data_IF_085830306637
#
_entry.id   IF_085830306637
#
_cell.length_a   1.000
_cell.length_b   1.000
_cell.length_c   1.000
_cell.angle_alpha   90.00
_cell.angle_beta   90.00
_cell.angle_gamma   90.00
#
_symmetry.space_group_name_H-M   'P 1'
#
loop_
_entity.id
_entity.type
_entity.pdbx_description
1 polymer ?
#
# COMPACT_ATOMS: atom_id res chain seq x y z
N UNK A 1 23.82 5.94 -21.97
CA UNK A 1 23.23 7.16 -22.49
C UNK A 1 22.58 8.48 -22.24
N UNK A 2 22.86 9.29 -21.49
CA UNK A 2 21.31 10.11 -20.38
C UNK A 2 21.01 10.87 -21.13
N UNK A 3 20.82 10.83 -22.53
CA UNK A 3 20.11 12.13 -23.70
C UNK A 3 18.30 11.38 -24.20
N UNK A 4 17.85 10.62 -23.18
CA UNK A 4 16.82 10.22 -23.09
C UNK A 4 15.97 10.29 -21.94
N UNK A 5 14.71 10.78 -21.44
CA UNK A 5 13.91 10.31 -20.49
C UNK A 5 13.31 9.14 -20.35
N UNK A 6 13.86 9.10 -18.93
CA UNK A 6 13.69 8.18 -18.24
C UNK A 6 12.43 8.08 -17.21
N UNK A 7 11.61 7.36 -16.45
CA UNK A 7 10.81 7.94 -15.55
C UNK A 7 11.51 7.56 -14.13
N UNK A 8 11.34 8.42 -13.32
CA UNK A 8 11.48 8.59 -11.75
C UNK A 8 11.37 6.92 -11.27
N UNK A 9 9.88 6.95 -11.52
CA UNK A 9 10.08 5.28 -10.85
C UNK A 9 10.47 4.30 -11.17
N UNK A 10 10.89 4.00 -12.07
CA UNK A 10 11.88 3.03 -13.01
C UNK A 10 13.19 3.02 -12.61
N UNK A 11 13.45 4.49 -12.68
CA UNK A 11 14.86 4.65 -12.43
C UNK A 11 15.58 4.91 -11.24
N UNK A 12 14.81 5.18 -9.84
CA UNK A 12 14.83 5.50 -8.68
C UNK A 12 13.97 4.66 -7.27
N UNK A 13 13.13 4.93 -7.87
CA UNK A 13 11.77 4.77 -6.82
C UNK A 13 11.23 2.84 -6.62
N UNK A 14 10.97 2.35 -7.34
CA UNK A 14 10.53 0.55 -7.41
C UNK A 14 11.43 0.24 -7.44
N UNK A 15 11.14 -1.64 -6.79
CA UNK A 15 12.29 -2.28 -6.48
C UNK A 15 12.20 -2.69 -8.08
N UNK A 16 13.12 -3.78 -7.82
CA UNK A 16 13.81 -5.13 -9.07
C UNK A 16 12.51 -5.65 -9.79
N UNK A 17 11.90 -6.25 -8.39
CA UNK A 17 10.88 -7.34 -8.85
C UNK A 17 9.30 -6.64 -8.95
N UNK A 18 9.34 -5.52 -8.76
CA UNK A 18 8.25 -4.68 -9.28
C UNK A 18 8.24 -4.37 -11.00
N UNK A 19 9.68 -3.58 -11.22
CA UNK A 19 10.06 -3.26 -12.38
C UNK A 19 9.81 -4.56 -13.52
N UNK A 20 10.36 -5.80 -13.16
CA UNK A 20 10.33 -6.63 -13.59
C UNK A 20 9.03 -7.62 -13.77
N UNK A 21 7.84 -7.46 -13.05
CA UNK A 21 6.69 -7.49 -13.03
C UNK A 21 5.74 -6.74 -14.46
N UNK A 22 6.60 -5.36 -14.33
CA UNK A 22 5.97 -4.76 -15.82
C UNK A 22 6.72 -4.69 -17.31
N UNK A 23 8.23 -5.73 -17.20
CA UNK A 23 8.92 -5.42 -18.03
C UNK A 23 8.36 -6.29 -19.22
N UNK A 24 9.03 -5.97 -20.49
CA UNK A 24 8.64 -7.09 -21.63
C UNK A 24 8.97 -8.45 -21.47
N UNK A 25 9.79 -8.78 -20.86
CA UNK A 25 10.19 -10.15 -20.44
C UNK A 25 9.48 -11.13 -19.58
N UNK A 26 8.58 -10.39 -18.75
CA UNK A 26 7.61 -10.67 -18.17
C UNK A 26 6.32 -11.05 -19.03
N UNK A 27 6.08 -9.66 -19.46
CA UNK A 27 5.06 -9.69 -20.69
C UNK A 27 4.97 -10.91 -21.67
N UNK A 28 6.28 -10.53 -22.20
CA UNK A 28 6.22 -11.85 -23.88
C UNK A 28 6.45 -13.22 -23.65
N UNK A 29 7.23 -13.28 -22.47
CA UNK A 29 7.44 -14.94 -21.77
C UNK A 29 5.91 -15.44 -21.80
N UNK A 30 4.99 -14.36 -20.63
CA UNK A 30 3.45 -14.51 -20.44
C UNK A 30 2.88 -15.07 -21.59
N UNK A 31 2.81 -14.54 -22.78
CA UNK A 31 2.20 -14.93 -23.98
C UNK A 31 2.73 -15.92 -24.72
N UNK A 32 3.83 -16.38 -24.46
CA UNK A 32 4.17 -17.55 -24.72
C UNK A 32 3.95 -18.70 -23.95
N UNK A 33 3.86 -18.51 -22.44
CA UNK A 33 3.55 -19.51 -21.38
C UNK A 33 1.54 -19.88 -21.77
N UNK A 34 0.83 -18.41 -22.05
CA UNK A 34 -0.44 -18.61 -22.65
C UNK A 34 -0.68 -19.62 -23.87
N UNK A 35 0.14 -19.36 -24.55
CA UNK A 35 -0.27 -20.09 -26.07
C UNK A 35 0.47 -21.69 -25.52
N UNK A 36 1.56 -21.92 -25.20
CA UNK A 36 1.57 -23.43 -24.68
C UNK A 36 1.01 -23.79 -23.54
N UNK A 37 -0.34 -23.42 -22.95
CA UNK A 37 -1.06 -23.23 -21.98
C UNK A 37 -2.42 -24.15 -22.84
N UNK A 38 -2.92 -23.38 -23.79
CA UNK A 38 -3.68 -23.12 -24.97
C UNK A 38 -3.39 -24.45 -25.79
N UNK A 39 -2.27 -24.61 -26.27
CA UNK A 39 -1.80 -25.88 -27.13
C UNK A 39 -2.08 -27.21 -26.85
N UNK A 40 -2.10 -27.21 -25.36
CA UNK A 40 -1.93 -28.65 -24.79
C UNK A 40 -2.97 -28.71 -24.28
N UNK A 41 -3.78 -27.16 -23.47
CA UNK A 41 -5.12 -27.63 -23.37
C UNK A 41 -6.33 -28.04 -24.58
N UNK A 42 -6.02 -27.48 -26.00
CA UNK A 42 -6.93 -28.17 -27.15
C UNK A 42 -6.02 -29.24 -27.43
N UNK A 43 -5.21 -29.99 -27.49
CA UNK A 43 -4.02 -30.86 -27.87
C UNK A 43 -5.39 -32.23 -26.91
N UNK A 44 -5.10 -31.79 -25.51
CA UNK A 44 -5.48 -32.83 -24.24
C UNK A 44 -7.21 -32.90 -24.63
N UNK A 45 -7.87 -32.10 -25.45
CA UNK A 45 -9.50 -32.11 -25.66
C UNK A 45 -9.80 -32.56 -27.02
N UNK A 46 -8.37 -33.20 -27.92
CA UNK A 46 -8.46 -33.73 -28.90
C UNK A 46 -8.59 -33.32 -30.33
N UNK A 47 -7.70 -31.73 -30.36
CA UNK A 47 -7.34 -31.27 -31.45
C UNK A 47 -6.47 -31.84 -32.01
N UNK A 48 -5.86 -31.98 -33.58
CA UNK A 48 -4.67 -32.51 -33.53
C UNK A 48 -3.63 -31.94 -33.79
N UNK A 49 -2.99 -31.66 -32.66
CA UNK A 49 -1.94 -30.68 -31.63
C UNK A 49 -0.69 -32.29 -31.58
N UNK A 50 0.14 -31.96 -31.55
CA UNK A 50 1.28 -33.26 -31.18
C UNK A 50 1.87 -32.62 -30.34
N UNK A 51 2.86 -33.77 -29.23
CA UNK A 51 3.21 -33.67 -28.03
C UNK A 51 4.62 -32.85 -28.22
N UNK A 52 5.36 -33.32 -29.62
CA UNK A 52 6.14 -32.67 -30.07
C UNK A 52 6.31 -31.01 -30.23
N UNK A 53 5.10 -30.45 -30.94
CA UNK A 53 4.59 -29.28 -30.70
C UNK A 53 5.03 -28.21 -29.84
N UNK A 54 4.04 -29.13 -28.61
CA UNK A 54 3.67 -28.65 -27.48
C UNK A 54 5.30 -28.42 -26.87
N UNK A 55 6.25 -29.25 -26.61
CA UNK A 55 7.29 -29.24 -26.15
C UNK A 55 8.62 -28.62 -26.98
N UNK A 56 8.17 -28.19 -28.44
CA UNK A 56 9.25 -27.10 -29.08
C UNK A 56 8.81 -25.92 -28.58
N UNK A 57 7.46 -25.01 -28.23
CA UNK A 57 6.93 -24.21 -27.90
C UNK A 57 7.43 -24.24 -26.08
N UNK A 58 7.38 -25.36 -25.49
CA UNK A 58 8.31 -24.99 -23.92
C UNK A 58 9.39 -24.67 -23.81
N UNK A 59 10.03 -25.50 -24.87
CA UNK A 59 11.55 -25.29 -24.84
C UNK A 59 12.06 -23.72 -24.76
N UNK A 60 10.72 -22.29 -25.67
CA UNK A 60 11.63 -21.16 -26.48
C UNK A 60 10.64 -20.24 -25.80
N UNK A 61 10.32 -20.58 -24.49
CA UNK A 61 9.38 -19.65 -23.69
C UNK A 61 9.87 -18.15 -23.57
N UNK A 62 10.97 -18.52 -23.16
CA UNK A 62 12.03 -16.91 -23.07
C UNK A 62 13.04 -16.55 -23.92
N UNK A 63 13.22 -17.29 -24.89
CA UNK A 63 14.27 -17.61 -25.90
C UNK A 63 13.38 -16.20 -27.09
N UNK A 64 13.15 -14.95 -26.75
CA UNK A 64 12.60 -14.31 -27.42
C UNK A 64 13.60 -13.19 -28.08
N UNK A 65 13.65 -13.09 -29.19
CA UNK A 65 14.19 -11.89 -29.91
C UNK A 65 13.74 -11.02 -30.64
N UNK A 66 13.78 -9.74 -29.74
CA UNK A 66 12.81 -8.41 -29.74
C UNK A 66 13.77 -7.77 -30.93
N UNK A 67 14.62 -7.67 -31.56
CA UNK A 67 14.91 -7.59 -33.35
C UNK A 67 13.95 -8.06 -34.02
N UNK A 68 13.60 -9.30 -34.06
CA UNK A 68 12.82 -9.54 -34.92
C UNK A 68 11.56 -9.36 -34.65
N UNK A 69 10.99 -9.22 -33.95
CA UNK A 69 9.68 -9.02 -33.32
C UNK A 69 9.41 -7.63 -33.60
N UNK A 70 10.37 -6.66 -33.48
CA UNK A 70 9.98 -5.25 -33.61
C UNK A 70 10.20 -4.93 -35.04
N UNK A 71 11.12 -5.44 -36.11
CA UNK A 71 11.09 -5.58 -37.25
C UNK A 71 9.58 -5.70 -37.98
N UNK A 72 9.09 -7.20 -37.44
CA UNK A 72 7.99 -7.48 -37.85
C UNK A 72 6.56 -7.07 -37.60
N UNK A 73 6.47 -6.21 -36.76
CA UNK A 73 5.44 -5.47 -35.83
C UNK A 73 5.21 -4.00 -36.92
N UNK A 74 6.51 -3.69 -37.71
CA UNK A 74 6.74 -2.71 -38.30
C UNK A 74 6.34 -2.83 -39.95
N UNK A 75 6.08 -4.07 -40.23
CA UNK A 75 5.71 -4.63 -41.68
C UNK A 75 4.14 -4.74 -41.50
N UNK A 76 3.77 -5.41 -39.96
CA UNK A 76 2.74 -5.73 -40.25
C UNK A 76 1.32 -5.07 -39.34
N UNK A 77 2.37 -3.90 -38.85
CA UNK A 77 1.54 -2.99 -37.56
C UNK A 77 0.89 -3.53 -36.80
N UNK A 78 0.66 -4.57 -35.85
CA UNK A 78 0.04 -5.56 -34.92
C UNK A 78 1.34 -6.77 -34.30
N UNK A 79 1.16 -6.21 -32.89
CA UNK A 79 2.24 -6.72 -31.65
C UNK A 79 1.85 -8.05 -31.24
N UNK A 80 0.79 -8.28 -31.44
CA UNK A 80 0.60 -10.18 -31.36
C UNK A 80 0.91 -10.88 -32.34
N UNK A 81 0.50 -10.42 -33.93
CA UNK A 81 1.24 -11.39 -34.68
C UNK A 81 2.69 -11.64 -34.95
N UNK A 82 3.30 -10.08 -34.83
CA UNK A 82 4.71 -9.72 -34.46
C UNK A 82 5.55 -11.11 -33.07
N UNK A 83 4.62 -11.30 -32.50
CA UNK A 83 5.31 -12.21 -31.58
C UNK A 83 4.62 -13.62 -32.03
N UNK A 84 3.20 -14.03 -32.67
CA UNK A 84 3.42 -15.36 -33.10
C UNK A 84 4.50 -15.84 -34.03
N UNK A 85 4.93 -14.64 -35.01
CA UNK A 85 5.67 -15.16 -36.46
C UNK A 85 7.03 -15.32 -35.64
N UNK A 86 7.16 -14.30 -34.39
CA UNK A 86 8.88 -14.72 -33.85
C UNK A 86 8.57 -15.71 -32.96
N UNK A 87 7.71 -16.40 -32.33
CA UNK A 87 7.68 -17.67 -31.57
C UNK A 87 7.64 -18.57 -32.67
N UNK A 88 6.89 -18.42 -33.81
CA UNK A 88 6.99 -20.01 -35.14
C UNK A 88 8.82 -19.44 -35.27
N UNK A 89 9.04 -18.89 -35.28
CA UNK A 89 10.58 -19.38 -36.41
C UNK A 89 11.75 -20.20 -35.04
N UNK A 90 11.58 -19.97 -33.62
CA UNK A 90 12.32 -20.74 -32.83
C UNK A 90 11.43 -21.89 -32.41
N UNK A 91 10.16 -22.36 -32.80
CA UNK A 91 9.55 -23.15 -32.73
C UNK A 91 8.46 -23.47 -33.92
N UNK A 92 9.33 -24.03 -35.14
CA UNK A 92 8.31 -23.78 -36.34
C UNK A 92 7.86 -25.20 -36.58
N UNK A 93 7.87 -26.53 -35.89
CA UNK A 93 6.86 -27.54 -36.15
C UNK A 93 5.69 -27.08 -34.99
N UNK A 94 5.76 -26.22 -34.60
CA UNK A 94 4.30 -25.16 -33.75
C UNK A 94 3.94 -23.92 -34.54
N UNK A 95 4.52 -23.68 -35.47
CA UNK A 95 4.42 -21.97 -35.97
C UNK A 95 2.48 -22.28 -36.70
N UNK A 96 2.42 -23.43 -36.82
CA UNK A 96 1.00 -23.40 -37.65
C UNK A 96 -0.36 -23.26 -36.54
N UNK A 97 0.00 -23.83 -35.29
CA UNK A 97 -0.51 -24.09 -34.21
C UNK A 97 -0.78 -23.10 -32.74
N UNK A 98 0.22 -22.42 -33.39
CA UNK A 98 0.35 -21.02 -32.21
C UNK A 98 -0.73 -19.98 -32.20
N UNK A 99 -1.48 -19.79 -30.95
CA UNK A 99 -2.76 -18.78 -31.47
C UNK A 99 -3.97 -19.06 -31.91
N UNK A 100 -4.02 -20.44 -32.12
CA UNK A 100 -5.49 -21.11 -32.55
C UNK A 100 -6.63 -20.73 -31.49
N UNK A 101 -7.41 -20.61 -32.83
CA UNK A 101 -8.64 -19.84 -31.91
C UNK A 101 -8.82 -18.64 -31.85
N UNK A 102 -7.56 -18.39 -30.88
CA UNK A 102 -7.35 -16.78 -30.10
C UNK A 102 -7.51 -15.67 -31.11
N UNK A 103 -7.68 -14.54 -30.04
CA UNK A 103 -7.70 -13.26 -30.28
C UNK A 103 -6.68 -12.65 -29.40
N UNK A 104 -6.18 -11.62 -30.43
CA UNK A 104 -4.63 -11.01 -29.45
C UNK A 104 -5.21 -10.31 -28.07
N UNK A 105 -6.56 -10.03 -27.59
CA UNK A 105 -6.86 -10.03 -25.96
C UNK A 105 -6.96 -11.23 -25.07
N UNK A 106 -6.60 -12.69 -25.92
CA UNK A 106 -6.25 -13.69 -25.51
C UNK A 106 -4.62 -13.21 -24.04
N UNK A 107 -3.87 -13.42 -25.02
CA UNK A 107 -2.61 -13.19 -24.57
C UNK A 107 -2.20 -11.55 -23.65
N UNK A 108 -3.14 -10.64 -24.24
CA UNK A 108 -2.59 -9.26 -24.10
C UNK A 108 -3.33 -9.41 -22.53
N UNK A 109 -4.80 -9.64 -22.67
CA UNK A 109 -5.54 -9.29 -21.15
C UNK A 109 -5.10 -10.63 -20.51
N UNK A 110 -5.15 -11.37 -20.20
CA UNK A 110 -4.89 -13.03 -19.57
C UNK A 110 -3.28 -12.41 -18.84
N UNK A 111 -2.88 -11.94 -19.66
CA UNK A 111 -1.03 -11.65 -19.11
C UNK A 111 -1.82 -9.98 -18.18
N UNK A 112 -2.31 -9.44 -18.29
CA UNK A 112 -2.77 -8.21 -17.76
C UNK A 112 -2.71 -8.68 -16.09
N UNK A 113 -3.80 -9.49 -16.42
CA UNK A 113 -4.71 -9.70 -15.09
C UNK A 113 -3.75 -10.58 -14.44
N UNK A 114 -2.48 -11.70 -14.87
CA UNK A 114 -1.20 -12.45 -14.75
C UNK A 114 -0.69 -11.27 -13.55
N UNK A 115 -0.20 -9.87 -14.43
CA UNK A 115 0.73 -8.96 -13.65
C UNK A 115 0.51 -8.41 -12.96
N UNK A 116 -1.30 -7.94 -12.76
CA UNK A 116 -2.08 -7.25 -11.52
C UNK A 116 -2.45 -8.59 -10.44
N UNK A 117 -1.73 -9.80 -10.51
CA UNK A 117 -1.85 -10.26 -9.47
C UNK A 117 -0.48 -10.56 -8.85
N UNK A 118 0.33 -10.90 -9.95
CA UNK A 118 1.74 -11.06 -9.21
C UNK A 118 2.35 -9.40 -8.45
N UNK A 119 1.81 -8.19 -8.95
CA UNK A 119 1.91 -6.97 -8.08
C UNK A 119 1.34 -7.27 -7.09
N UNK A 120 -0.19 -7.91 -6.99
CA UNK A 120 -0.85 -7.27 -5.60
C UNK A 120 0.02 -8.05 -4.60
N UNK A 121 0.51 -9.70 -5.13
CA UNK A 121 1.18 -10.21 -4.24
C UNK A 121 2.38 -9.76 -3.67
N UNK A 122 3.09 -8.77 -4.36
CA UNK A 122 4.30 -7.76 -3.94
C UNK A 122 3.81 -6.70 -3.30
N UNK A 123 3.04 -6.45 -3.32
CA UNK A 123 2.14 -5.42 -1.96
C UNK A 123 1.95 -5.93 -1.37
N UNK A 124 1.02 -6.88 -1.12
CA UNK A 124 0.84 -7.55 -0.09
C UNK A 124 2.16 -8.09 1.18
N UNK A 125 3.36 -8.60 0.46
CA UNK A 125 4.50 -8.96 1.14
C UNK A 125 4.90 -7.81 1.87
N UNK A 126 5.13 -6.74 1.38
CA UNK A 126 5.31 -5.42 1.68
C UNK A 126 4.38 -4.69 2.68
N UNK A 127 2.95 -4.89 2.56
CA UNK A 127 2.40 -4.15 3.65
C UNK A 127 2.25 -4.80 5.17
N UNK A 128 2.51 -6.05 4.97
CA UNK A 128 2.54 -7.56 6.01
C UNK A 128 3.97 -7.01 6.73
N UNK A 129 5.02 -6.43 5.98
CA UNK A 129 6.41 -5.83 6.48
C UNK A 129 6.28 -4.72 7.25
N UNK A 130 5.61 -4.07 6.29
CA UNK A 130 5.25 -2.55 7.29
C UNK A 130 4.39 -2.60 8.57
N UNK A 131 3.54 -3.31 9.05
CA UNK A 131 2.88 -4.12 9.76
C UNK A 131 3.41 -4.68 10.87
N UNK A 132 4.49 -5.49 10.51
CA UNK A 132 5.11 -6.05 11.70
C UNK A 132 6.01 -5.41 12.35
N UNK A 133 6.72 -4.33 11.65
CA UNK A 133 7.77 -3.56 12.23
C UNK A 133 6.82 -2.21 13.16
N UNK A 134 5.66 -1.71 12.40
CA UNK A 134 4.79 -0.73 13.35
C UNK A 134 4.34 -1.45 14.56
N UNK A 135 4.35 -2.84 14.95
CA UNK A 135 3.66 -3.31 15.48
C UNK A 135 4.66 -4.01 16.74
N UNK A 136 6.12 -3.85 16.26
CA UNK A 136 7.14 -4.20 16.84
C UNK A 136 7.27 -2.52 17.68
N UNK A 137 7.40 -1.36 16.85
CA UNK A 137 7.14 -0.47 17.37
C UNK A 137 6.47 -0.06 18.74
N UNK A 138 5.01 -0.12 18.38
CA UNK A 138 4.25 0.04 18.98
C UNK A 138 3.91 -0.39 20.31
N UNK A 139 4.26 -2.02 20.25
CA UNK A 139 4.63 -2.58 21.23
C UNK A 139 5.43 -2.19 22.38
N UNK A 140 6.79 -2.12 21.85
CA UNK A 140 8.16 -1.13 22.61
C UNK A 140 7.57 0.53 22.88
N UNK A 141 6.77 1.09 22.62
CA UNK A 141 5.93 2.41 23.06
C UNK A 141 4.92 2.23 23.99
N UNK A 142 4.43 1.21 24.00
CA UNK A 142 2.65 1.32 24.64
C UNK A 142 2.48 1.60 25.48
N UNK A 143 3.53 2.05 26.83
CA UNK A 143 2.99 2.63 28.13
C UNK A 143 4.06 4.14 27.44
N UNK A 144 4.47 4.49 26.75
CA UNK A 144 5.23 5.94 26.58
C UNK A 144 4.18 7.01 27.01
N UNK A 145 3.66 7.88 27.50
CA UNK A 145 2.70 8.98 27.28
C UNK A 145 3.29 10.10 26.49
N UNK A 146 2.41 10.09 25.87
CA UNK A 146 2.33 11.83 24.67
C UNK A 146 1.22 12.44 24.99
N UNK A 147 1.19 13.42 24.37
CA UNK A 147 -0.06 14.34 24.50
C UNK A 147 -1.08 13.82 22.83
N UNK A 148 -2.12 13.86 23.25
CA UNK A 148 -3.32 13.56 21.85
C UNK A 148 -3.62 14.88 21.81
N UNK A 149 -3.98 14.96 20.28
CA UNK A 149 -3.98 16.01 19.83
C UNK A 149 -5.66 15.97 19.24
N UNK A 150 -6.21 16.59 19.45
CA UNK A 150 -7.63 17.10 18.47
C UNK A 150 -7.38 18.44 18.00
N UNK A 151 -8.01 18.72 17.09
CA UNK A 151 -7.74 19.83 15.91
C UNK A 151 -6.34 20.49 16.14
N UNK A 152 -5.38 19.81 16.56
CA UNK A 152 -3.67 20.02 16.23
C UNK A 152 -3.74 21.51 17.61
N UNK A 153 -4.60 20.55 18.57
CA UNK A 153 -4.53 21.35 20.31
C UNK A 153 -4.32 20.43 21.29
N UNK A 154 -3.94 20.45 22.09
CA UNK A 154 -3.46 19.46 23.31
C UNK A 154 -5.04 19.44 23.60
N UNK A 155 -5.38 18.06 23.60
CA UNK A 155 -6.71 17.28 24.74
C UNK A 155 -6.29 16.68 25.76
N UNK A 156 -5.84 15.47 25.78
CA UNK A 156 -5.79 14.23 26.77
C UNK A 156 -4.52 13.45 26.33
N UNK A 157 -3.78 12.94 27.15
CA UNK A 157 -2.68 11.63 27.07
C UNK A 157 -3.38 10.94 26.24
N UNK A 158 -2.41 10.26 25.46
CA UNK A 158 -2.54 9.04 24.78
C UNK A 158 -1.01 8.21 24.94
N UNK A 159 -0.54 7.37 24.19
CA UNK A 159 0.75 6.77 24.04
C UNK A 159 1.11 6.64 22.99
N UNK A 160 2.34 7.02 22.62
CA UNK A 160 3.37 7.14 21.34
C UNK A 160 2.96 5.71 20.47
N UNK A 161 2.92 4.44 21.30
CA UNK A 161 2.71 3.22 20.78
C UNK A 161 0.99 2.85 20.24
N UNK A 162 0.15 3.19 20.73
CA UNK A 162 -1.27 3.76 20.52
C UNK A 162 -1.48 4.96 19.54
N UNK A 163 -0.88 5.53 18.94
CA UNK A 163 -0.71 6.63 18.61
C UNK A 163 -0.29 5.53 16.77
N UNK A 164 0.61 4.79 17.41
CA UNK A 164 0.91 4.06 15.91
C UNK A 164 0.01 2.65 15.78
N UNK A 165 -1.18 2.66 16.42
CA UNK A 165 -2.01 1.23 16.44
C UNK A 165 -3.02 2.15 15.10
N UNK A 166 -3.21 3.48 14.89
CA UNK A 166 -4.26 4.32 14.00
C UNK A 166 -3.49 3.69 13.28
N UNK A 167 -2.16 4.02 12.81
CA UNK A 167 -1.70 3.98 10.97
C UNK A 167 -2.48 2.26 11.30
N UNK A 168 -1.52 1.55 11.44
CA UNK A 168 -2.20 0.20 11.38
C UNK A 168 -3.07 -0.30 11.48
N UNK A 169 -4.28 0.47 11.62
CA UNK A 169 -5.80 -0.12 11.89
C UNK A 169 -6.05 0.14 10.40
N UNK A 170 -5.54 1.42 9.83
CA UNK A 170 -5.93 2.15 8.34
C UNK A 170 -5.22 1.02 7.28
N UNK A 171 -4.04 0.27 7.42
CA UNK A 171 -2.94 -0.41 6.80
C UNK A 171 -3.43 -1.86 6.66
N UNK A 172 -4.27 -2.15 7.67
CA UNK A 172 -5.26 -3.47 8.37
C UNK A 172 -6.13 -3.84 6.99
N UNK A 173 -6.93 -2.42 7.18
CA UNK A 173 -8.16 -2.38 6.50
C UNK A 173 -7.99 -2.79 4.58
N UNK A 174 -6.50 -1.86 4.55
CA UNK A 174 -5.74 -1.54 2.65
C UNK A 174 -5.06 -3.22 2.71
N UNK A 175 -5.08 -4.40 3.23
CA UNK A 175 -4.67 -5.30 3.67
C UNK A 175 -5.79 -6.41 3.30
N UNK A 176 -6.81 -6.25 3.59
CA UNK A 176 -8.23 -6.79 3.85
C UNK A 176 -9.02 -6.36 2.10
N UNK A 177 -8.06 -5.72 1.73
CA UNK A 177 -8.79 -5.19 0.04
C UNK A 177 -8.02 -5.46 -0.60
N UNK A 178 -6.43 -5.88 -0.64
CA UNK A 178 -5.26 -6.72 -1.05
C UNK A 178 -5.80 -8.22 -1.65
N UNK A 179 -6.33 -8.74 -0.51
CA UNK A 179 -6.54 -10.35 -0.36
C UNK A 179 -7.72 -10.43 -1.31
N UNK A 180 -8.54 -9.59 -0.64
CA UNK A 180 -10.00 -9.68 -1.68
C UNK A 180 -10.18 -9.42 -3.05
N UNK A 181 -8.82 -8.59 -3.67
CA UNK A 181 -8.66 -8.53 -4.92
C UNK A 181 -7.82 -9.46 -5.31
N UNK A 182 -6.87 -9.92 -4.90
CA UNK A 182 -6.12 -11.18 -5.03
C UNK A 182 -7.44 -12.47 -5.26
N UNK A 183 -7.91 -12.83 -3.74
CA UNK A 183 -9.09 -14.31 -4.11
C UNK A 183 -9.99 -14.35 -5.56
N UNK A 184 -10.44 -12.73 -5.57
CA UNK A 184 -11.79 -12.30 -6.68
C UNK A 184 -10.97 -12.26 -8.13
N UNK A 185 -9.91 -12.28 -8.40
CA UNK A 185 -9.59 -12.54 -10.05
C UNK A 185 -9.58 -13.47 -10.37
N UNK A 186 -9.87 -12.90 -11.79
CA UNK A 186 -10.24 -14.49 -12.58
C UNK A 186 -9.60 -14.08 -13.96
N UNK A 187 -8.69 -15.05 -14.60
CA UNK A 187 -8.69 -14.95 -15.78
C UNK A 187 -9.97 -14.46 -16.71
N UNK A 188 -9.55 -14.08 -17.96
CA UNK A 188 -10.32 -13.77 -19.23
C UNK A 188 -10.94 -14.66 -19.80
N UNK A 189 -9.92 -15.54 -19.79
CA UNK A 189 -10.03 -17.01 -20.50
C UNK A 189 -9.86 -16.98 -22.41
N UNK A 190 -10.79 -17.66 -22.84
CA UNK A 190 -10.29 -17.85 -24.53
C UNK A 190 -12.13 -17.77 -25.12
N UNK A 191 -12.14 -16.03 -24.34
CA UNK A 191 -13.91 -15.70 -25.21
C UNK A 191 -13.74 -15.52 -26.61
N UNK A 192 -12.63 -14.98 -27.32
CA UNK A 192 -13.12 -14.76 -28.28
C UNK A 192 -12.97 -13.19 -28.88
N UNK A 193 -13.47 -13.21 -30.34
CA UNK A 193 -13.54 -11.89 -30.83
C UNK A 193 -14.86 -11.05 -30.27
N UNK A 194 -15.78 -11.37 -29.71
CA UNK A 194 -16.90 -10.58 -28.93
C UNK A 194 -17.35 -11.57 -27.86
N UNK A 195 -16.96 -12.44 -27.17
CA UNK A 195 -17.44 -13.11 -26.18
C UNK A 195 -17.73 -14.08 -26.04
N UNK A 196 -18.03 -14.27 -27.50
CA UNK A 196 -19.13 -15.60 -27.76
C UNK A 196 -18.06 -16.96 -28.01
N UNK A 197 -16.83 -17.10 -27.90
CA UNK A 197 -16.54 -18.40 -28.41
C UNK A 197 -16.54 -18.92 -29.35
N UNK A 198 -17.02 -18.59 -30.40
CA UNK A 198 -17.50 -18.86 -31.97
C UNK A 198 -16.49 -19.58 -32.36
N UNK A 199 -15.20 -19.17 -32.45
CA UNK A 199 -13.97 -20.04 -33.39
C UNK A 199 -13.72 -21.17 -32.40
N UNK A 200 -13.56 -21.22 -31.19
CA UNK A 200 -13.42 -22.21 -30.30
C UNK A 200 -14.75 -23.28 -30.23
N UNK A 201 -16.07 -22.61 -30.93
CA UNK A 201 -17.36 -23.76 -30.77
C UNK A 201 -17.01 -24.00 -32.49
N UNK A 202 -16.37 -23.78 -33.14
CA UNK A 202 -15.97 -24.31 -34.39
C UNK A 202 -15.34 -25.27 -34.05
N UNK A 203 -14.00 -24.84 -33.83
CA UNK A 203 -12.51 -26.27 -34.15
C UNK A 203 -13.49 -27.55 -32.88
N UNK A 204 -14.36 -27.14 -32.08
CA UNK A 204 -14.57 -28.36 -31.14
C UNK A 204 -16.33 -29.10 -31.69
N UNK A 205 -16.28 -28.25 -32.73
CA UNK A 205 -17.79 -29.55 -33.72
C UNK A 205 -19.03 -29.55 -33.07
N UNK A 206 -19.44 -27.93 -32.30
CA UNK A 206 -19.94 -27.55 -31.72
C UNK A 206 -20.07 -28.06 -30.20
N UNK A 207 -19.19 -28.28 -29.64
CA UNK A 207 -19.06 -29.34 -28.20
C UNK A 207 -18.78 -27.91 -27.08
N UNK A 208 -19.70 -27.58 -26.20
CA UNK A 208 -19.69 -26.40 -25.52
C UNK A 208 -19.08 -27.43 -24.37
N UNK A 209 -19.20 -28.14 -23.98
CA UNK A 209 -18.66 -29.30 -22.74
C UNK A 209 -16.70 -28.81 -23.00
N UNK A 210 -16.53 -29.19 -24.05
CA UNK A 210 -14.96 -28.97 -24.31
C UNK A 210 -14.32 -27.09 -24.24
N UNK A 211 -15.40 -26.47 -24.84
CA UNK A 211 -15.10 -25.24 -24.58
C UNK A 211 -14.89 -24.72 -23.06
N UNK A 212 -15.67 -25.18 -22.49
CA UNK A 212 -15.84 -24.51 -21.20
C UNK A 212 -14.47 -25.51 -20.21
N UNK A 213 -14.45 -26.74 -20.65
CA UNK A 213 -13.16 -27.19 -20.03
C UNK A 213 -11.77 -26.80 -20.65
N UNK A 214 -11.89 -26.40 -21.42
CA UNK A 214 -10.32 -25.54 -22.40
C UNK A 214 -10.24 -24.50 -21.61
N UNK A 215 -10.76 -23.41 -20.84
CA UNK A 215 -11.13 -22.16 -20.45
C UNK A 215 -10.62 -22.54 -18.62
N UNK A 216 -11.31 -23.92 -18.47
CA UNK A 216 -10.60 -24.53 -16.71
C UNK A 216 -9.46 -24.52 -16.73
N UNK A 217 -9.11 -25.51 -17.76
CA UNK A 217 -7.71 -25.72 -18.00
C UNK A 217 -6.81 -24.89 -18.19
N UNK A 218 -6.72 -24.26 -19.03
CA UNK A 218 -5.70 -22.96 -19.06
C UNK A 218 -5.87 -22.21 -17.48
N UNK A 219 -7.13 -22.02 -16.79
CA UNK A 219 -6.60 -20.93 -15.49
C UNK A 219 -6.23 -21.89 -14.47
N UNK A 220 -6.52 -23.37 -14.49
CA UNK A 220 -5.98 -24.01 -13.30
C UNK A 220 -4.56 -23.98 -13.46
N UNK A 221 -3.79 -24.10 -14.64
CA UNK A 221 -2.37 -23.87 -15.28
C UNK A 221 -1.58 -22.73 -14.63
N UNK A 222 -2.24 -21.62 -14.90
CA UNK A 222 -2.16 -20.02 -14.01
C UNK A 222 -2.31 -19.68 -12.59
N UNK A 223 -2.76 -20.70 -12.13
CA UNK A 223 -3.71 -20.88 -10.67
C UNK A 223 -4.39 -19.77 -10.08
N UNK A 224 -5.44 -19.64 -11.06
CA UNK A 224 -6.54 -19.32 -10.97
C UNK A 224 -8.11 -19.67 -10.59
N UNK A 225 -8.93 -19.25 -9.77
CA UNK A 225 -9.99 -19.86 -9.96
C UNK A 225 -11.23 -20.22 -10.51
N UNK A 226 -10.76 -19.51 -11.66
CA UNK A 226 -11.50 -19.78 -12.92
C UNK A 226 -11.29 -18.26 -13.95
N UNK A 227 -12.08 -18.34 -14.64
CA UNK A 227 -12.36 -17.12 -15.88
C UNK A 227 -13.65 -16.23 -15.22
N UNK A 228 -13.50 -15.24 -16.09
CA UNK A 228 -14.66 -14.44 -15.66
C UNK A 228 -16.16 -14.89 -16.31
N UNK A 229 -17.65 -14.93 -15.82
CA UNK A 229 -18.35 -15.66 -16.18
C UNK A 229 -19.16 -15.20 -17.61
N UNK A 230 -18.69 -14.41 -18.14
CA UNK A 230 -19.49 -13.63 -19.16
C UNK A 230 -18.01 -12.28 -19.13
N UNK A 231 -17.99 -11.78 -20.91
CA UNK A 231 -17.16 -10.70 -21.83
C UNK A 231 -17.40 -10.39 -22.91
N UNK A 232 -17.07 -8.91 -23.39
CA UNK A 232 -16.56 -8.92 -24.75
C UNK A 232 -15.76 -9.44 -25.04
N UNK A 233 -14.58 -8.90 -25.70
CA UNK A 233 -13.69 -8.97 -26.41
C UNK A 233 -12.37 -9.02 -25.28
N UNK A 234 -12.76 -8.82 -24.46
CA UNK A 234 -11.61 -7.88 -23.17
C UNK A 234 -12.38 -7.99 -21.57
N UNK A 235 -11.52 -8.38 -20.74
CA UNK A 235 -12.09 -8.41 -19.30
C UNK A 235 -13.02 -7.23 -19.27
N UNK A 236 -14.12 -7.21 -18.41
CA UNK A 236 -14.13 -5.22 -18.01
C UNK A 236 -13.14 -4.76 -17.29
N UNK A 237 -12.80 -3.57 -17.83
CA UNK A 237 -11.87 -2.43 -17.40
C UNK A 237 -12.29 -2.25 -15.93
N UNK A 238 -13.21 -2.43 -15.36
CA UNK A 238 -13.98 -2.33 -14.23
C UNK A 238 -13.21 -3.39 -13.43
N UNK A 239 -12.28 -3.81 -13.61
CA UNK A 239 -11.07 -4.86 -13.09
C UNK A 239 -9.97 -3.94 -12.41
N UNK A 240 -9.61 -2.91 -13.38
CA UNK A 240 -8.49 -2.27 -13.55
C UNK A 240 -8.81 -0.99 -12.13
N UNK A 241 -10.25 -0.46 -12.94
CA UNK A 241 -10.43 0.82 -11.36
C UNK A 241 -10.66 0.18 -10.53
N UNK A 242 -10.86 -0.64 -10.00
CA UNK A 242 -11.30 -1.51 -8.59
C UNK A 242 -9.71 -1.89 -8.19
N UNK A 243 -9.04 -2.03 -8.79
CA UNK A 243 -7.58 -2.58 -8.76
C UNK A 243 -6.46 -1.17 -7.95
N UNK A 244 -6.78 -0.20 -8.61
CA UNK A 244 -5.77 1.23 -8.75
C UNK A 244 -6.82 1.91 -7.55
N UNK A 245 -7.81 1.85 -7.53
CA UNK A 245 -8.79 1.91 -5.90
C UNK A 245 -8.24 1.84 -5.38
N UNK A 246 -8.06 -0.02 -4.79
CA UNK A 246 -7.56 -0.58 -4.17
C UNK A 246 -5.70 0.09 -3.31
N UNK A 247 -4.79 0.30 -4.76
CA UNK A 247 -3.73 0.91 -4.38
C UNK A 247 -3.72 2.47 -4.02
N UNK A 248 -5.23 3.07 -4.44
CA UNK A 248 -5.08 4.47 -3.71
C UNK A 248 -5.58 4.15 -2.34
N UNK A 249 -6.11 3.23 -1.85
CA UNK A 249 -6.10 3.47 -0.54
C UNK A 249 -4.98 3.23 0.26
N UNK A 250 -4.26 2.43 -0.20
CA UNK A 250 -2.66 1.94 0.68
C UNK A 250 -1.81 3.93 0.26
N UNK A 251 -1.86 4.39 -0.86
CA UNK A 251 -1.60 5.59 -1.08
C UNK A 251 -2.10 6.52 0.64
N UNK A 252 -3.41 6.81 0.29
CA UNK A 252 -3.82 7.45 1.20
C UNK A 252 -3.49 7.42 2.62
N UNK A 253 -3.40 5.79 3.53
CA UNK A 253 -2.90 5.24 4.49
C UNK A 253 -1.63 5.86 4.79
N UNK A 254 -0.74 5.52 3.74
CA UNK A 254 0.88 5.85 3.88
C UNK A 254 0.70 7.74 3.89
N UNK A 255 0.17 8.19 3.11
CA UNK A 255 0.42 9.45 2.77
C UNK A 255 -0.49 10.24 5.30
N UNK A 256 -1.60 9.84 4.97
CA UNK A 256 -1.42 9.79 6.42
C UNK A 256 -0.46 9.33 7.59
N UNK A 257 -0.33 8.15 7.51
CA UNK A 257 1.24 8.18 8.31
C UNK A 257 2.51 8.90 8.32
N UNK A 258 2.84 9.53 6.74
CA UNK A 258 3.83 10.27 6.66
C UNK A 258 3.65 11.60 7.05
N UNK A 259 2.17 12.02 6.82
CA UNK A 259 1.92 13.73 7.21
C UNK A 259 2.33 13.83 8.91
N UNK A 260 1.47 12.55 9.47
CA UNK A 260 1.70 12.95 11.45
C UNK A 260 2.77 12.37 11.68
N UNK A 261 3.95 11.86 11.17
CA UNK A 261 5.43 11.76 11.15
C UNK A 261 5.53 13.22 10.85
N UNK A 262 5.67 13.87 9.89
CA UNK A 262 6.40 15.09 9.60
C UNK A 262 5.98 16.43 10.81
N UNK A 263 4.66 16.13 11.06
CA UNK A 263 3.97 16.62 12.48
C UNK A 263 4.99 16.25 13.35
N UNK A 264 5.28 15.54 13.94
CA UNK A 264 6.05 14.42 15.33
C UNK A 264 7.33 15.47 15.22
N UNK A 265 8.01 15.17 14.01
CA UNK A 265 9.42 15.93 14.01
C UNK A 265 9.26 17.19 13.85
N UNK A 266 8.31 17.61 13.32
CA UNK A 266 8.45 19.39 13.81
C UNK A 266 8.37 19.40 15.29
N UNK A 267 7.45 18.64 15.83
CA UNK A 267 7.56 18.97 17.43
C UNK A 267 8.81 18.12 18.04
N UNK A 268 9.96 17.73 17.76
CA UNK A 268 11.15 17.13 17.48
C UNK A 268 10.73 15.70 18.64
N UNK A 269 9.84 15.49 18.71
CA UNK A 269 8.82 14.08 19.13
C UNK A 269 9.37 12.68 18.56
N UNK A 270 9.28 12.37 17.59
CA UNK A 270 9.46 11.22 16.78
C UNK A 270 10.21 12.09 15.20
N UNK A 271 11.05 11.45 14.82
CA UNK A 271 12.13 11.19 13.45
C UNK A 271 11.77 10.41 13.11
N UNK A 272 12.34 9.99 11.32
CA UNK A 272 12.28 9.13 10.72
C UNK A 272 14.12 8.64 10.50
N UNK A 273 14.69 7.94 10.83
CA UNK A 273 15.77 7.74 10.32
C UNK A 273 16.59 8.35 9.42
N UNK A 274 17.93 9.24 10.23
CA UNK A 274 18.92 9.77 9.30
C UNK A 274 20.17 8.86 9.67
N UNK A 275 21.17 8.88 8.37
CA UNK A 275 21.87 8.36 7.63
C UNK A 275 23.02 8.98 8.29
N UNK A 276 24.54 8.29 8.62
CA UNK A 276 25.59 8.89 9.13
C UNK A 276 26.06 9.94 8.73
N UNK A 277 25.86 9.73 7.20
CA UNK A 277 26.48 10.35 6.39
C UNK A 277 25.76 11.35 4.94
N UNK A 278 23.93 11.18 5.90
CA UNK A 278 22.99 12.06 5.09
C UNK A 278 23.04 13.73 5.22
N UNK A 279 23.15 14.23 4.42
CA UNK A 279 23.42 15.78 4.22
C UNK A 279 21.95 15.97 4.02
N UNK A 280 20.99 17.09 5.16
CA UNK A 280 19.61 17.27 5.51
C UNK A 280 19.45 18.26 4.84
N UNK A 281 20.32 19.23 4.64
CA UNK A 281 20.65 20.93 4.03
C UNK A 281 21.90 21.28 3.30
N UNK A 282 21.16 21.40 1.87
CA UNK A 282 22.57 22.51 1.39
C UNK A 282 23.29 23.59 1.82
N UNK A 283 22.43 24.02 2.92
CA UNK A 283 22.53 25.55 3.64
C UNK A 283 22.74 25.19 5.13
N UNK A 284 22.00 24.51 5.51
CA UNK A 284 22.09 24.34 7.10
C UNK A 284 22.32 22.97 7.44
N UNK A 285 23.57 22.86 7.62
CA UNK A 285 23.49 20.74 7.57
C UNK A 285 23.27 20.16 8.78
N UNK A 286 23.22 20.95 9.69
CA UNK A 286 22.41 20.58 11.50
C UNK A 286 20.70 20.05 11.19
N UNK A 287 20.44 20.69 10.39
CA UNK A 287 19.24 20.57 9.48
C UNK A 287 18.33 18.83 9.23
N UNK A 288 17.73 18.88 9.88
CA UNK A 288 16.78 17.22 9.40
C UNK A 288 15.60 17.21 9.02
N UNK A 289 15.58 17.28 7.81
CA UNK A 289 14.11 17.37 6.98
C UNK A 289 13.30 15.72 6.86
N UNK A 290 12.36 15.80 6.96
CA UNK A 290 11.53 14.42 7.00
C UNK A 290 11.34 14.26 5.25
N UNK A 291 12.47 13.51 4.45
CA UNK A 291 12.90 13.90 3.31
C UNK A 291 12.03 12.82 3.10
N UNK A 292 11.91 11.64 3.89
CA UNK A 292 11.38 10.08 3.32
C UNK A 292 9.63 10.10 3.36
N UNK A 293 9.29 11.15 4.54
CA UNK A 293 7.92 10.98 4.27
C UNK A 293 7.74 12.21 3.67
N UNK A 294 8.50 13.15 3.36
CA UNK A 294 7.66 13.78 1.83
C UNK A 294 7.34 13.34 0.72
N UNK A 295 8.44 12.43 0.39
CA UNK A 295 8.66 11.79 -0.85
C UNK A 295 7.46 10.62 -0.54
N UNK A 296 6.84 9.76 0.23
CA UNK A 296 5.64 9.15 0.58
C UNK A 296 4.18 9.53 0.25
N UNK A 297 4.26 11.33 0.89
CA UNK A 297 3.08 12.11 0.31
C UNK A 297 3.10 12.21 -0.99
N UNK A 298 4.68 12.87 -1.79
CA UNK A 298 4.53 12.97 -2.92
C UNK A 298 3.93 11.75 -3.73
N UNK A 299 4.60 10.84 -3.72
CA UNK A 299 3.99 9.40 -4.56
C UNK A 299 2.50 9.28 -4.30
N UNK A 300 2.49 9.18 -3.06
CA UNK A 300 0.66 9.04 -2.97
C UNK A 300 -0.22 9.76 -3.88
N UNK A 301 -0.18 11.57 -3.81
CA UNK A 301 -0.70 12.27 -4.57
C UNK A 301 -0.95 11.42 -5.79
N UNK A 302 0.62 10.80 -6.53
CA UNK A 302 -0.06 10.56 -7.90
C UNK A 302 -0.71 9.36 -7.98
N UNK A 303 -0.59 8.40 -6.99
CA UNK A 303 -1.34 7.12 -7.53
C UNK A 303 -2.98 7.54 -6.79
N UNK A 304 -3.07 8.01 -5.52
CA UNK A 304 -4.54 8.79 -5.74
C UNK A 304 -5.22 9.43 -7.08
N UNK A 305 -4.31 10.33 -8.08
CA UNK A 305 -5.04 11.08 -8.77
C UNK A 305 -5.06 10.15 -10.09
N UNK A 306 -3.97 9.09 -10.57
CA UNK A 306 -3.89 8.41 -10.93
C UNK A 306 -4.88 7.34 -11.16
N UNK A 307 -5.49 6.81 -9.90
CA UNK A 307 -6.53 6.06 -10.04
C UNK A 307 -8.24 6.29 -10.82
N UNK A 308 -8.02 7.28 -11.14
CA UNK A 308 -9.30 7.95 -11.81
C UNK A 308 -9.14 7.79 -13.78
N UNK A 309 -7.41 7.50 -13.85
CA UNK A 309 -7.91 6.91 -15.39
C UNK A 309 -8.54 5.72 -15.58
N UNK A 310 -8.55 4.56 -14.97
CA UNK A 310 -9.41 3.56 -15.20
C UNK A 310 -10.45 3.56 -15.05
N UNK A 311 -10.72 4.69 -14.11
CA UNK A 311 -12.30 4.65 -13.95
C UNK A 311 -12.63 5.53 -15.01
N UNK A 312 -12.35 6.35 -15.40
CA UNK A 312 -12.89 6.55 -16.81
C UNK A 312 -12.67 5.89 -17.85
N UNK A 313 -11.55 5.43 -18.40
CA UNK A 313 -11.59 4.45 -19.00
C UNK A 313 -12.52 3.25 -19.39
N UNK A 314 -13.03 2.69 -17.27
CA UNK A 314 -14.35 1.81 -17.30
C UNK A 314 -15.46 2.40 -18.08
N UNK A 315 -15.86 3.55 -17.89
CA UNK A 315 -16.86 4.03 -18.38
C UNK A 315 -17.05 4.95 -19.63
N UNK A 316 -16.32 4.51 -20.27
CA UNK A 316 -16.50 5.03 -22.03
C UNK A 316 -15.97 3.68 -22.78
N UNK A 317 -16.08 2.77 -22.18
CA UNK A 317 -16.01 0.95 -22.92
C UNK A 317 -17.68 1.15 -23.70
N UNK A 318 -17.27 0.94 -24.76
CA UNK A 318 -17.99 0.14 -25.87
C UNK A 318 -18.79 -0.91 -26.65
N UNK A 319 -19.81 -1.25 -26.02
CA UNK A 319 -19.88 -2.90 -26.62
C UNK A 319 -19.16 -3.72 -26.05
N UNK A 320 -18.35 -4.53 -26.56
CA UNK A 320 -17.45 -5.55 -26.90
C UNK A 320 -16.12 -5.05 -26.93
N UNK A 321 -15.96 -4.41 -27.13
CA UNK A 321 -14.43 -3.59 -27.40
C UNK A 321 -14.57 -2.15 -28.15
N UNK A 322 -13.84 -1.61 -27.20
CA UNK A 322 -13.27 -0.32 -28.21
C UNK A 322 -11.54 -0.19 -27.81
N UNK A 323 -10.74 0.45 -28.32
CA UNK A 323 -9.61 0.45 -28.60
C UNK A 323 -8.67 1.72 -27.43
N UNK A 324 -9.83 2.72 -27.13
CA UNK A 324 -8.78 3.98 -26.13
C UNK A 324 -8.55 3.01 -24.78
N UNK A 325 -8.82 2.32 -24.16
CA UNK A 325 -8.45 1.82 -23.15
C UNK A 325 -6.72 1.41 -23.35
N UNK A 326 -6.49 0.99 -24.65
CA UNK A 326 -5.34 0.61 -24.44
C UNK A 326 -3.94 1.48 -24.44
N UNK A 327 -3.72 2.46 -24.43
CA UNK A 327 -2.75 3.23 -24.12
C UNK A 327 -2.81 3.82 -23.04
N UNK A 328 -3.93 4.35 -22.31
CA UNK A 328 -4.13 4.79 -20.90
C UNK A 328 -3.59 3.59 -20.00
N UNK A 329 -4.24 2.47 -20.06
CA UNK A 329 -3.62 1.41 -19.15
C UNK A 329 -2.32 0.89 -19.12
N UNK A 330 -1.81 0.83 -20.23
CA UNK A 330 -0.36 0.73 -20.73
C UNK A 330 0.59 1.50 -20.00
N UNK A 331 -0.01 3.02 -19.44
CA UNK A 331 0.53 4.00 -18.34
C UNK A 331 0.11 3.61 -16.91
N UNK A 332 -0.97 3.97 -16.87
CA UNK A 332 -1.67 4.28 -15.25
C UNK A 332 -1.98 3.09 -14.80
N UNK A 333 -1.88 1.46 -15.18
CA UNK A 333 -2.02 0.86 -14.22
C UNK A 333 -0.68 -0.42 -13.57
N UNK A 334 0.86 -0.13 -15.06
CA UNK A 334 2.21 -0.33 -14.60
C UNK A 334 2.46 0.70 -12.69
N UNK A 335 2.22 2.01 -13.56
CA UNK A 335 2.84 3.50 -12.55
C UNK A 335 2.28 3.10 -11.49
N UNK A 336 1.05 3.50 -11.26
CA UNK A 336 0.04 2.86 -9.92
C UNK A 336 0.82 1.94 -8.74
N UNK A 337 0.97 0.79 -9.59
CA UNK A 337 1.68 -0.12 -8.84
C UNK A 337 3.28 0.05 -8.53
N UNK A 338 4.09 0.33 -9.22
CA UNK A 338 6.04 1.23 -9.50
C UNK A 338 5.63 2.33 -8.25
N UNK A 339 5.24 3.29 -8.29
CA UNK A 339 4.27 3.90 -6.82
C UNK A 339 3.88 3.36 -5.46
N UNK A 340 2.85 2.66 -5.33
CA UNK A 340 3.02 2.00 -4.40
C UNK A 340 4.06 0.83 -4.04
N UNK A 341 4.74 0.79 -4.79
CA UNK A 341 6.01 -0.41 -4.51
C UNK A 341 6.86 0.22 -3.84
N UNK A 342 7.48 1.82 -4.46
CA UNK A 342 8.18 2.70 -3.74
C UNK A 342 7.68 3.32 -2.28
N UNK A 343 6.10 3.53 -2.35
CA UNK A 343 5.88 4.45 -0.95
C UNK A 343 5.88 3.03 0.20
N UNK A 344 5.67 2.03 0.02
CA UNK A 344 5.73 0.63 0.77
C UNK A 344 7.27 0.49 1.01
N UNK A 345 8.15 0.43 0.18
CA UNK A 345 9.21 0.24 0.41
C UNK A 345 10.34 1.30 1.53
N UNK A 346 9.64 2.82 1.02
CA UNK A 346 10.53 3.86 1.77
C UNK A 346 9.66 3.78 3.42
N UNK A 347 8.15 2.76 3.30
CA UNK A 347 8.06 2.71 4.89
C UNK A 347 8.58 1.98 5.47
N UNK A 348 8.73 0.71 5.23
CA UNK A 348 9.73 -0.20 5.78
C UNK A 348 10.80 1.00 6.15
N UNK A 349 11.53 1.13 5.44
CA UNK A 349 12.73 1.68 5.93
C UNK A 349 12.67 3.13 6.65
N UNK A 350 11.60 3.93 6.55
CA UNK A 350 11.35 4.61 7.88
C UNK A 350 10.65 4.21 9.11
N UNK A 351 9.67 3.12 9.00
CA UNK A 351 9.53 2.37 10.17
C UNK A 351 10.44 1.26 11.14
N UNK A 352 10.99 1.12 10.34
CA UNK A 352 12.37 0.30 10.83
C UNK A 352 13.15 0.78 11.51
N UNK A 353 13.33 1.95 11.64
CA UNK A 353 14.32 3.30 12.04
C UNK A 353 14.18 3.99 12.90
N UNK A 354 12.71 4.37 13.29
CA UNK A 354 11.87 5.37 13.64
C UNK A 354 12.55 5.55 14.97
N UNK A 355 12.78 7.01 15.24
CA UNK A 355 13.50 7.73 16.27
C UNK A 355 12.72 8.17 17.48
N UNK A 356 12.62 7.76 18.70
CA UNK A 356 11.80 8.89 19.59
C UNK A 356 12.64 9.22 20.72
N UNK A 357 12.18 10.58 21.08
CA UNK A 357 12.89 11.39 21.94
C UNK A 357 11.98 11.29 23.03
N UNK A 358 11.78 10.61 24.82
CA UNK A 358 11.30 10.60 25.33
C UNK A 358 11.37 11.68 26.21
N UNK A 359 12.43 12.34 26.26
CA UNK A 359 12.75 13.73 26.91
C UNK A 359 12.09 15.17 26.41
N UNK A 360 11.92 15.20 25.35
CA UNK A 360 11.15 15.87 24.51
C UNK A 360 9.53 16.19 25.07
N UNK A 361 8.88 14.52 24.61
CA UNK A 361 7.89 14.74 24.69
C UNK A 361 7.09 14.60 26.38
N UNK A 362 8.56 14.37 27.42
CA UNK A 362 7.98 14.56 28.79
C UNK A 362 7.81 15.90 28.94
N UNK A 363 8.88 16.36 28.18
CA UNK A 363 8.74 18.56 28.57
C UNK A 363 7.41 18.97 28.49
N UNK A 364 6.99 18.26 26.80
CA UNK A 364 5.41 18.91 26.38
C UNK A 364 4.54 18.35 26.92
N UNK A 365 5.06 17.07 27.88
CA UNK A 365 3.22 16.53 28.38
C UNK A 365 3.51 17.19 29.44
N UNK A 366 4.29 17.29 30.21
CA UNK A 366 4.41 18.36 31.59
C UNK A 366 4.20 19.73 31.40
N UNK A 367 4.15 20.48 30.53
CA UNK A 367 3.35 21.65 30.41
C UNK A 367 2.06 21.84 30.28
N UNK A 368 1.51 20.66 29.86
CA UNK A 368 0.08 20.62 29.54
C UNK A 368 -0.48 20.02 30.37
N UNK A 369 -0.11 18.86 31.29
CA UNK A 369 -0.61 18.04 32.14
C UNK A 369 -0.91 18.57 33.55
N UNK A 370 -0.64 19.74 34.32
CA UNK A 370 -1.43 20.67 35.43
C UNK A 370 -2.65 21.08 34.61
N UNK A 371 -2.88 21.46 33.31
CA UNK A 371 -4.70 21.86 33.41
C UNK A 371 -5.31 20.40 33.24
N UNK A 372 -4.73 19.30 32.75
CA UNK A 372 -5.52 18.04 32.56
C UNK A 372 -6.18 17.47 33.81
N UNK A 373 -4.81 17.82 34.67
CA UNK A 373 -4.74 16.88 35.75
C UNK A 373 -5.95 17.78 37.27
N UNK A 374 -6.38 19.14 36.58
CA UNK A 374 -7.54 19.78 37.45
C UNK A 374 -8.47 18.97 37.59
N UNK A 375 -9.29 17.82 37.03
CA UNK A 375 -10.38 17.31 37.64
C UNK A 375 -10.14 16.12 38.55
N UNK A 376 -8.86 15.75 38.55
CA UNK A 376 -8.34 15.18 39.62
C UNK A 376 -8.37 15.63 40.84
N UNK A 377 -7.26 17.12 40.75
CA UNK A 377 -7.35 17.65 42.06
C UNK A 377 -8.76 18.41 42.42
N UNK A 378 -9.51 18.78 41.58
CA UNK A 378 -10.74 19.06 42.08
C UNK A 378 -11.87 18.17 43.25
N UNK A 379 -11.34 16.35 42.68
CA UNK A 379 -11.78 15.77 43.32
C UNK A 379 -11.39 15.35 44.14
N UNK A 380 -10.13 15.27 44.63
CA UNK A 380 -9.29 15.12 45.60
C UNK A 380 -9.14 16.49 46.93
N UNK A 381 -9.74 17.66 46.06
CA UNK A 381 -9.99 18.73 47.18
C UNK A 381 -11.58 18.78 48.05
N UNK A 382 -12.26 18.49 46.67
CA UNK A 382 -13.93 17.75 47.31
C UNK A 382 -13.78 16.45 48.26
N UNK A 383 -12.65 15.67 48.47
CA UNK A 383 -12.66 14.36 49.35
C UNK A 383 -12.49 15.20 50.95
N UNK A 384 -11.33 16.37 51.09
CA UNK A 384 -10.96 17.13 51.95
C UNK A 384 -12.33 17.91 52.49
N UNK A 385 -13.35 18.30 52.35
CA UNK A 385 -14.71 18.96 52.14
C UNK A 385 -14.68 20.30 51.75
N UNK A 386 -13.90 20.02 50.22
CA UNK A 386 -14.64 21.79 49.52
C UNK A 386 -15.75 21.36 48.76
N UNK A 387 -16.04 22.87 48.51
CA UNK A 387 -17.21 22.67 47.47
C UNK A 387 -16.79 22.76 46.16
N UNK A 388 -17.42 21.41 45.96
CA UNK A 388 -17.11 21.25 44.04
C UNK A 388 -17.59 22.30 43.08
N UNK A 389 -18.05 23.04 43.32
CA UNK A 389 -18.68 24.72 42.46
C UNK A 389 -17.76 25.49 43.13
N UNK A 390 -17.51 25.67 43.97
CA UNK A 390 -16.18 26.61 44.04
C UNK A 390 -15.63 26.22 43.65
N UNK A 391 -14.58 25.24 43.49
CA UNK A 391 -13.88 24.80 43.20
C UNK A 391 -13.30 24.85 41.94
N UNK A 392 -14.86 24.34 41.00
CA UNK A 392 -14.72 24.52 39.78
C UNK A 392 -14.09 26.26 39.22
N UNK A 393 -14.66 26.85 39.37
CA UNK A 393 -14.76 28.78 39.40
C UNK A 393 -13.13 28.73 39.59
N UNK A 394 -13.01 28.41 41.22
CA UNK A 394 -11.58 28.66 41.12
C UNK A 394 -10.48 28.30 39.85
N UNK A 395 -10.45 26.83 39.65
CA UNK A 395 -9.64 26.16 38.63
C UNK A 395 -10.02 27.34 37.32
N UNK A 396 -10.81 27.19 36.69
CA UNK A 396 -11.61 28.14 35.64
C UNK A 396 -10.79 29.31 35.88
N UNK A 397 -10.45 30.42 36.78
CA UNK A 397 -9.55 31.52 36.95
C UNK A 397 -8.45 31.18 37.15
N UNK A 398 -7.59 30.34 38.07
CA UNK A 398 -5.97 29.64 37.66
C UNK A 398 -5.58 29.47 36.64
N UNK A 399 -6.72 28.93 35.66
CA UNK A 399 -6.55 28.57 34.33
C UNK A 399 -6.05 29.37 32.74
N UNK A 400 -7.23 30.08 33.08
CA UNK A 400 -7.20 31.43 32.83
C UNK A 400 -6.02 32.02 32.70
N UNK A 401 -5.62 32.28 34.78
CA UNK A 401 -4.54 33.17 34.66
C UNK A 401 -3.37 32.79 34.35
N UNK A 402 -2.73 31.48 34.39
CA UNK A 402 -1.97 30.54 33.62
C UNK A 402 -1.52 30.44 32.28
N UNK A 403 -2.77 30.10 31.70
CA UNK A 403 -2.39 30.92 29.72
C UNK A 403 -2.65 31.74 29.19
N UNK A 404 -3.01 33.06 30.45
CA UNK A 404 -2.33 34.97 29.95
C UNK A 404 -0.80 34.39 30.25
N UNK A 405 -0.48 33.97 31.10
CA UNK A 405 0.55 33.96 31.48
C UNK A 405 1.72 33.87 30.34
N UNK A 406 1.32 32.01 30.22
CA UNK A 406 1.95 31.57 28.77
C UNK A 406 1.77 31.98 27.45
N UNK A 407 0.45 32.55 27.26
CA UNK A 407 0.60 33.23 25.70
C UNK A 407 0.74 34.02 25.54
N UNK A 408 0.48 35.52 26.36
CA UNK A 408 0.76 36.58 26.59
C UNK A 408 2.49 37.64 27.05
N UNK A 409 2.62 36.94 27.96
CA UNK A 409 3.98 37.05 28.80
C UNK A 409 5.43 36.31 28.43
N UNK A 410 4.64 34.86 27.44
CA UNK A 410 6.05 34.11 27.26
C UNK A 410 6.46 33.44 28.69
N UNK A 411 5.88 33.37 29.63
CA UNK A 411 6.37 32.56 30.72
C UNK A 411 5.95 31.02 30.82
N UNK A 412 6.36 30.21 31.65
CA UNK A 412 6.17 28.61 32.58
C UNK A 412 5.10 28.71 32.71
N UNK A 413 4.40 27.28 32.75
CA UNK A 413 2.76 26.86 33.34
C UNK A 413 2.99 27.23 34.86
N UNK A 414 2.37 28.01 35.13
CA UNK A 414 2.44 28.39 36.52
C UNK A 414 0.84 27.79 37.74
N UNK A 415 0.09 27.20 36.84
CA UNK A 415 -1.06 26.61 37.69
C UNK A 415 -0.89 26.15 38.32
N UNK A 416 0.29 25.13 39.23
CA UNK A 416 0.50 24.54 40.37
C UNK A 416 0.74 24.99 41.56
N UNK A 417 1.45 26.45 41.22
CA UNK A 417 1.80 27.21 42.39
C UNK A 417 0.67 28.12 42.91
N UNK A 418 -0.13 28.28 41.55
CA UNK A 418 -1.94 29.16 42.00
C UNK A 418 -2.57 28.20 42.79
N UNK A 419 -2.78 26.98 42.07
CA UNK A 419 -3.47 26.34 42.97
C UNK A 419 -3.42 25.70 44.65
N UNK A 420 -1.60 25.52 45.08
CA UNK A 420 -0.90 25.33 45.98
C UNK A 420 -1.56 27.10 46.74
N UNK A 421 -1.36 28.01 46.51
CA UNK A 421 -1.39 29.16 46.82
C UNK A 421 -2.93 29.61 47.57
N UNK A 422 -3.99 28.86 46.98
CA UNK A 422 -5.24 29.20 47.33
C UNK A 422 -5.61 28.17 48.08
N UNK A 423 -5.81 28.74 49.42
CA UNK A 423 -6.74 28.10 50.29
C UNK A 423 -7.58 26.80 50.33
N UNK A 424 -8.68 27.37 49.29
CA UNK A 424 -9.61 26.40 49.29
C UNK A 424 -9.28 25.40 48.96
N UNK A 425 -8.33 24.70 47.90
CA UNK A 425 -7.74 23.28 47.54
C UNK A 425 -7.31 22.23 49.03
N UNK A 426 -6.89 23.52 49.74
CA UNK A 426 -6.38 23.09 50.97
C UNK A 426 -5.08 21.54 50.62
N UNK A 427 -4.67 21.88 49.51
CA UNK A 427 -3.08 20.74 48.76
C UNK A 427 -1.82 21.86 48.97
N UNK A 428 -0.94 21.25 49.46
CA UNK A 428 0.68 21.47 49.57
C UNK A 428 1.11 21.56 47.68
N UNK A 429 1.92 21.82 47.76
CA UNK A 429 2.72 21.89 45.95
C UNK A 429 3.14 20.39 45.87
N UNK A 430 3.54 19.69 46.85
CA UNK A 430 4.04 18.50 47.10
C UNK A 430 3.03 17.22 46.82
N UNK A 431 1.69 17.52 47.41
CA UNK A 431 0.47 16.76 47.37
C UNK A 431 -0.11 16.87 46.03
N UNK A 432 0.16 17.94 45.17
CA UNK A 432 -0.55 18.58 43.94
C UNK A 432 0.40 17.96 42.69
N UNK A 433 1.47 18.21 42.84
CA UNK A 433 2.73 17.55 41.99
C UNK A 433 2.69 15.57 42.17
N UNK A 434 1.76 14.65 43.01
CA UNK A 434 1.77 13.59 43.46
C UNK A 434 0.30 12.93 41.96
N UNK A 435 -0.44 14.23 41.47
CA UNK A 435 -1.18 14.36 40.67
C UNK A 435 -0.68 14.07 39.09
N UNK A 436 0.45 14.55 39.06
CA UNK A 436 1.13 15.15 38.16
C UNK A 436 1.86 13.55 37.27
N UNK A 437 1.36 12.67 38.08
CA UNK A 437 1.96 11.19 36.79
C UNK A 437 1.24 11.07 35.34
N UNK A 438 2.67 11.33 34.44
CA UNK A 438 1.80 11.46 33.14
C UNK A 438 0.82 9.41 32.99
N UNK A 439 1.59 8.57 33.88
CA UNK A 439 1.00 7.16 33.34
C UNK A 439 -0.47 6.84 34.25
N UNK A 440 -1.00 7.72 35.05
CA UNK A 440 -2.24 8.12 35.36
C UNK A 440 -3.62 8.46 34.29
N UNK A 441 -2.92 8.74 33.11
CA UNK A 441 -3.51 9.41 32.33
C UNK A 441 -3.70 8.99 30.88
N UNK A 442 -2.72 8.25 30.91
CA UNK A 442 -3.06 7.21 29.57
C UNK A 442 -4.42 6.04 29.30
N UNK A 443 -5.32 6.19 30.37
CA UNK A 443 -6.23 5.44 30.20
C UNK A 443 -5.56 3.88 30.20
N UNK A 444 -6.55 2.82 28.97
CA UNK A 444 -6.26 1.77 28.48
C UNK A 444 -5.37 1.79 27.18
N UNK A 445 -4.71 2.89 27.28
CA UNK A 445 -3.41 2.64 26.26
C UNK A 445 -2.75 1.41 25.46
N UNK A 446 -2.07 1.12 26.87
CA UNK A 446 -0.89 -0.24 26.79
C UNK A 446 -1.96 -1.49 26.60
N UNK A 447 -3.04 -2.22 27.30
CA UNK A 447 -3.93 -2.98 26.88
C UNK A 447 -4.69 -2.75 25.53
N UNK A 448 -4.78 -1.93 25.32
CA UNK A 448 -5.47 -1.68 23.29
C UNK A 448 -4.89 -2.17 22.55
N UNK A 449 -3.07 -1.55 22.96
CA UNK A 449 -2.17 -2.12 21.73
C UNK A 449 -2.24 -3.77 21.96
N UNK A 450 -1.66 -3.98 22.98
CA UNK A 450 -1.35 -5.95 23.22
C UNK A 450 -2.60 -6.31 22.46
N UNK A 451 -4.00 -6.14 22.90
CA UNK A 451 -5.49 -6.76 22.40
C UNK A 451 -5.21 -6.46 20.92
N UNK A 452 -5.18 -5.04 20.34
CA UNK A 452 -5.14 -5.21 18.90
C UNK A 452 -3.50 -5.96 18.07
N UNK A 453 -2.44 -5.72 18.66
CA UNK A 453 -1.88 -6.76 17.95
C UNK A 453 -1.48 -8.05 17.90
N UNK A 454 -2.33 -9.13 19.27
CA UNK A 454 -2.80 -10.22 19.22
C UNK A 454 -3.92 -10.72 18.65
N UNK A 455 -4.97 -9.71 18.15
CA UNK A 455 -6.32 -10.19 18.41
C UNK A 455 -6.42 -9.83 16.65
N UNK A 456 -5.48 -8.46 16.37
CA UNK A 456 -6.27 -8.12 14.61
C UNK A 456 -5.10 -8.50 13.66
N UNK A 457 -3.48 -7.57 14.30
CA UNK A 457 -2.56 -7.55 13.16
C UNK A 457 -1.64 -8.73 12.81
N UNK A 458 -0.87 -9.32 14.26
CA UNK A 458 -0.64 -10.85 14.63
C UNK A 458 -1.06 -12.24 13.28
N UNK A 459 -2.46 -12.33 13.48
CA UNK A 459 -2.91 -13.42 13.02
C UNK A 459 -3.70 -12.63 11.59
N UNK A 460 -3.53 -11.67 11.11
CA UNK A 460 -3.40 -10.68 9.83
C UNK A 460 -2.58 -11.35 8.70
N UNK A 461 -0.95 -11.22 9.31
CA UNK A 461 -0.07 -10.45 8.28
C UNK A 461 1.02 -12.23 8.63
N UNK A 462 0.81 -12.94 9.44
CA UNK A 462 1.16 -14.42 10.14
C UNK A 462 1.59 -15.10 8.36
N UNK A 463 0.49 -15.31 7.63
CA UNK A 463 0.60 -15.77 6.54
C UNK A 463 1.56 -15.54 5.38
N UNK A 464 2.26 -14.63 5.77
CA UNK A 464 2.79 -13.17 4.41
C UNK A 464 4.13 -12.88 4.90
N UNK A 465 4.93 -13.35 6.53
CA UNK A 465 6.12 -13.34 6.84
C UNK A 465 6.80 -14.27 6.71
N UNK A 466 7.81 -14.00 5.41
CA UNK A 466 8.52 -15.64 4.95
C UNK A 466 9.71 -15.98 6.01
N UNK A 467 10.02 -14.91 7.34
CA UNK A 467 11.37 -14.86 7.73
C UNK A 467 12.56 -13.97 6.89
N UNK A 468 12.41 -13.81 5.74
CA UNK A 468 12.93 -13.14 4.89
C UNK A 468 12.90 -11.59 5.26
N UNK A 469 14.26 -11.23 5.92
CA UNK A 469 14.28 -9.31 5.47
C UNK A 469 14.45 -9.15 3.99
N UNK A 470 13.20 -7.91 3.98
CA UNK A 470 13.12 -6.87 2.80
C UNK A 470 14.23 -6.29 2.85
N UNK A 471 15.54 -6.39 1.69
CA UNK A 471 15.96 -5.18 1.91
C UNK A 471 15.35 -4.47 0.96
N UNK A 472 15.37 -2.85 1.42
CA UNK A 472 14.70 -1.88 0.63
C UNK A 472 16.33 -0.56 0.32
N UNK A 473 16.51 -1.20 -1.16
CA UNK A 473 17.84 -0.09 -0.99
C UNK A 473 16.83 1.26 -1.51
N UNK A 474 16.89 2.40 -1.03
CA UNK A 474 16.59 3.68 -1.24
C UNK A 474 17.80 4.64 -1.55
N UNK A 475 17.41 4.81 -3.20
CA UNK A 475 17.68 5.55 -4.01
C UNK A 475 17.70 7.18 -3.56
N UNK A 476 18.08 7.52 -2.71
CA UNK A 476 17.53 9.29 -2.45
C UNK A 476 18.22 9.74 -3.25
#
# INVERSE_FOLDING_TARGET
MNNVYESPLSSRYASKEMLYNFSSDMKFSTWRRLWVSLAKAEMALGLPITQEQVDEMEAHITDIDYDVARQREKEVRHDVMAHVYTFGKVAPKAAGIIHLGATSAYVGDNTDIIQIREGLLLVRKKLATVLDKLAQFADAHKAQPTLGFTHFQPAQLTTVGKRATLWMNELLMDLGEVEYRIENLRMLGSKGTTGTQASFMELFDGDESKVKELEKRIADDFGFAGVVPVSGQTYSRKIDAQTLATLAGIAESASKFATDLRLLQHLKEVEEPFEKNQIGSSAMPYKRNPMRSERICALARYVITDSLNPAFTSATQWFERTLDDSANKRISVPEAFLAVDAILGIMINVVSGLVVYPKVIEAHVMNELPFMATENIMMDAVKRGGNRQELHERIREHSMAAGKRIKEEGLENDMVDRIAGDPMFGMTREQLLEHLDPSAYIGRCPSQVDEFLSECVRPAIAPYLTGEEIKVEINL
#
